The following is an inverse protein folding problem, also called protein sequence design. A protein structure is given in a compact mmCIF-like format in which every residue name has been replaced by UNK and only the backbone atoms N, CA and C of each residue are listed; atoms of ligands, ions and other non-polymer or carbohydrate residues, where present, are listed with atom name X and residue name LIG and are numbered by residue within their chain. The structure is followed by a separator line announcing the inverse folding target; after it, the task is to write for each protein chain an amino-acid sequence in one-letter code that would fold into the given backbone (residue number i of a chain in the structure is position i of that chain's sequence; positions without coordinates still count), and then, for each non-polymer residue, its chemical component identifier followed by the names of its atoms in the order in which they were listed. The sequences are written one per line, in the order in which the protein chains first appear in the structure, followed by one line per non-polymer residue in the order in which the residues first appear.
data_IF_343753327479
#
_entry.id   IF_343753327479
#
_cell.length_a   1.000
_cell.length_b   1.000
_cell.length_c   1.000
_cell.angle_alpha   90.00
_cell.angle_beta   90.00
_cell.angle_gamma   90.00
#
_symmetry.space_group_name_H-M   'P 1'
#
loop_
_entity.id
_entity.type
_entity.pdbx_description
1 polymer ?
#
# COMPACT_ATOMS: atom_id res chain seq x y z
N UNK A 1 -32.00 -7.29 46.09
CA UNK A 1 -31.01 -6.24 46.16
C UNK A 1 -31.00 -6.33 44.47
N UNK A 2 -31.82 -4.72 43.82
CA UNK A 2 -32.00 -4.94 42.42
C UNK A 2 -30.20 -4.07 41.94
N UNK A 3 -29.69 -4.91 40.84
CA UNK A 3 -28.53 -4.35 40.62
C UNK A 3 -29.10 -3.32 39.32
N UNK A 4 -28.55 -1.86 39.97
CA UNK A 4 -29.12 -0.62 38.64
C UNK A 4 -28.12 -1.24 37.20
N UNK A 5 -28.12 -1.84 36.45
CA UNK A 5 -27.55 -1.34 35.51
C UNK A 5 -27.29 0.00 35.14
N UNK A 6 -26.04 -0.15 34.57
CA UNK A 6 -25.82 1.63 34.30
C UNK A 6 -26.29 1.75 33.13
N UNK A 7 -27.05 2.86 32.61
CA UNK A 7 -27.91 2.98 31.01
C UNK A 7 -26.79 3.94 30.93
N UNK A 8 -25.34 3.74 30.81
CA UNK A 8 -24.94 4.48 29.65
C UNK A 8 -24.97 3.84 28.49
N UNK A 9 -25.67 5.18 27.88
CA UNK A 9 -25.48 5.11 26.36
C UNK A 9 -24.02 5.42 25.57
N UNK A 10 -23.90 4.95 24.85
CA UNK A 10 -21.97 4.58 24.54
C UNK A 10 -22.16 5.77 23.46
N UNK A 11 -20.89 6.34 24.07
CA UNK A 11 -20.55 7.58 23.54
C UNK A 11 -20.04 7.82 22.32
N UNK A 12 -20.65 8.49 21.31
CA UNK A 12 -20.29 8.44 19.94
C UNK A 12 -19.34 9.92 20.04
N UNK A 13 -18.33 9.29 19.33
CA UNK A 13 -16.91 10.68 18.45
C UNK A 13 -17.18 10.01 17.24
N UNK A 14 -17.12 11.82 16.79
CA UNK A 14 -16.72 12.13 15.66
C UNK A 14 -15.94 13.29 15.14
N UNK A 15 -14.87 12.80 14.35
CA UNK A 15 -13.98 14.25 13.89
C UNK A 15 -13.80 13.97 12.49
N UNK A 16 -12.95 14.93 11.92
CA UNK A 16 -12.47 14.94 10.23
C UNK A 16 -11.23 14.44 10.54
N UNK A 17 -10.71 14.24 9.09
CA UNK A 17 -9.13 14.15 9.31
C UNK A 17 -8.84 14.22 7.90
N UNK A 18 -7.29 15.09 7.83
CA UNK A 18 -6.49 15.73 6.67
C UNK A 18 -5.43 14.41 7.07
N UNK A 19 -5.11 13.86 5.51
CA UNK A 19 -3.97 12.40 5.64
C UNK A 19 -3.30 13.32 4.65
N UNK A 20 -1.29 13.75 4.28
CA UNK A 20 -0.48 14.08 3.77
C UNK A 20 0.55 12.69 3.85
N UNK A 21 0.95 12.51 2.76
CA UNK A 21 2.25 11.67 2.46
C UNK A 21 3.01 11.10 1.50
N UNK A 22 4.53 10.88 1.37
CA UNK A 22 5.40 10.66 0.46
C UNK A 22 5.78 8.97 0.66
N UNK A 23 6.04 8.86 -0.52
CA UNK A 23 6.69 7.27 -0.84
C UNK A 23 7.82 7.31 -1.88
N UNK A 24 9.09 7.38 -1.87
CA UNK A 24 9.97 7.03 -2.62
C UNK A 24 11.19 5.94 -2.31
N UNK A 25 11.83 5.47 -3.44
CA UNK A 25 12.85 4.66 -3.35
C UNK A 25 12.57 4.09 -4.71
N UNK A 26 13.43 2.78 -5.13
CA UNK A 26 13.86 1.90 -6.50
C UNK A 26 13.44 0.48 -6.22
N UNK A 27 13.09 -0.30 -7.18
CA UNK A 27 12.64 -1.25 -7.25
C UNK A 27 13.40 -2.24 -8.49
N UNK A 28 13.40 -3.58 -8.63
CA UNK A 28 13.73 -4.55 -9.88
C UNK A 28 12.58 -4.85 -10.40
N UNK A 29 12.00 -4.33 -11.50
CA UNK A 29 11.51 -5.82 -12.24
C UNK A 29 12.38 -6.86 -13.68
N UNK A 30 11.93 -7.99 -13.53
CA UNK A 30 12.35 -8.77 -14.98
C UNK A 30 10.91 -8.98 -15.44
N UNK A 31 10.76 -8.97 -16.91
CA UNK A 31 9.68 -9.21 -18.00
C UNK A 31 10.23 -10.59 -18.70
N UNK A 32 10.06 -11.67 -18.43
CA UNK A 32 10.19 -13.13 -19.16
C UNK A 32 9.50 -13.03 -20.76
N UNK A 33 10.20 -13.16 -21.68
CA UNK A 33 10.21 -13.04 -22.87
C UNK A 33 10.55 -14.58 -24.02
N UNK A 34 9.38 -14.83 -24.87
CA UNK A 34 9.88 -16.17 -25.47
C UNK A 34 10.40 -15.33 -26.93
N UNK A 35 11.69 -15.84 -27.19
CA UNK A 35 12.74 -15.16 -28.24
C UNK A 35 11.89 -15.83 -29.51
N UNK A 36 11.49 -17.20 -29.20
CA UNK A 36 11.30 -18.34 -30.46
C UNK A 36 9.97 -17.70 -31.05
N UNK A 37 8.54 -16.74 -30.53
CA UNK A 37 7.52 -16.42 -30.98
C UNK A 37 8.27 -15.40 -32.26
N UNK A 38 9.31 -14.66 -32.42
CA UNK A 38 9.89 -14.07 -33.60
C UNK A 38 10.22 -14.47 -34.62
N UNK A 39 10.62 -16.15 -34.19
CA UNK A 39 10.99 -16.80 -35.08
C UNK A 39 10.02 -18.14 -35.80
N UNK A 40 9.49 -17.83 -37.19
CA UNK A 40 8.74 -19.37 -37.47
C UNK A 40 9.59 -20.64 -37.76
N UNK A 41 9.79 -21.19 -36.41
CA UNK A 41 10.56 -22.53 -36.94
C UNK A 41 10.10 -23.71 -35.39
N UNK A 42 9.82 -24.25 -36.14
CA UNK A 42 9.68 -26.17 -35.70
C UNK A 42 10.54 -25.89 -34.64
N UNK A 43 10.15 -26.18 -33.05
CA UNK A 43 11.09 -26.57 -32.36
C UNK A 43 10.15 -26.79 -30.88
N UNK A 44 9.87 -27.89 -30.72
CA UNK A 44 8.82 -27.91 -29.10
C UNK A 44 9.44 -27.37 -27.98
N UNK A 45 10.38 -26.30 -27.95
CA UNK A 45 11.05 -26.29 -26.46
C UNK A 45 10.78 -24.99 -26.14
N UNK A 46 9.88 -24.64 -25.83
CA UNK A 46 9.49 -22.63 -24.77
C UNK A 46 10.96 -22.43 -24.15
N UNK A 47 12.31 -22.11 -24.74
CA UNK A 47 13.14 -21.59 -23.77
C UNK A 47 12.97 -19.89 -23.62
N UNK A 48 12.80 -19.24 -22.80
CA UNK A 48 12.39 -18.11 -21.72
C UNK A 48 13.69 -17.33 -21.89
N UNK A 49 13.66 -16.36 -22.16
CA UNK A 49 14.73 -14.91 -22.11
C UNK A 49 14.24 -13.80 -21.21
N UNK A 50 15.22 -12.45 -19.99
CA UNK A 50 14.84 -11.93 -19.80
C UNK A 50 15.09 -10.39 -20.08
N UNK A 51 14.27 -9.73 -19.59
CA UNK A 51 14.81 -8.57 -19.10
C UNK A 51 14.47 -7.84 -18.10
N UNK A 52 15.37 -6.82 -17.90
CA UNK A 52 15.29 -6.29 -16.07
C UNK A 52 15.52 -4.78 -16.35
N UNK A 53 14.62 -4.31 -15.33
CA UNK A 53 14.20 -2.77 -15.40
C UNK A 53 14.21 -2.61 -14.04
N UNK A 54 14.50 -1.18 -14.09
CA UNK A 54 14.97 -0.35 -12.44
C UNK A 54 14.17 0.54 -12.50
N UNK A 55 13.62 0.76 -11.32
CA UNK A 55 11.98 1.32 -11.74
C UNK A 55 12.45 2.52 -10.59
N UNK A 56 12.69 3.69 -10.37
CA UNK A 56 12.11 4.78 -9.57
C UNK A 56 11.37 5.21 -9.64
N UNK A 57 10.69 5.91 -7.94
CA UNK A 57 9.16 6.35 -8.37
C UNK A 57 9.15 7.48 -7.10
N UNK A 58 8.70 8.27 -7.29
CA UNK A 58 8.55 9.52 -5.94
C UNK A 58 6.52 10.06 -6.29
N UNK A 59 6.18 9.38 -5.16
CA UNK A 59 4.80 9.62 -5.08
C UNK A 59 4.36 9.97 -3.97
N UNK A 60 3.55 11.19 -4.02
CA UNK A 60 2.71 12.05 -2.72
C UNK A 60 1.55 12.14 -2.89
N UNK A 61 0.80 12.05 -1.75
CA UNK A 61 -0.52 12.35 -1.55
C UNK A 61 -1.09 13.09 -0.54
N UNK A 62 -2.45 13.85 -0.86
CA UNK A 62 -3.13 14.15 -0.02
C UNK A 62 -4.41 13.06 0.71
N UNK A 63 -5.58 13.10 1.30
CA UNK A 63 -6.37 12.13 1.96
C UNK A 63 -7.81 13.09 2.73
N UNK A 64 -8.77 12.90 2.70
CA UNK A 64 -10.24 13.47 3.53
C UNK A 64 -10.55 12.26 4.28
N UNK A 65 -10.88 12.55 5.27
CA UNK A 65 -11.68 11.14 5.75
C UNK A 65 -12.74 11.85 6.91
N UNK A 66 -13.52 11.75 7.00
CA UNK A 66 -14.52 10.97 8.20
C UNK A 66 -14.67 10.72 9.06
N UNK A 67 -14.16 10.05 10.21
CA UNK A 67 -14.16 9.26 11.30
C UNK A 67 -15.13 9.25 12.69
N UNK A 68 -15.98 8.26 12.66
CA UNK A 68 -17.03 7.74 13.97
C UNK A 68 -16.78 7.02 14.54
N UNK A 69 -16.73 6.67 15.84
CA UNK A 69 -16.12 6.09 16.82
C UNK A 69 -17.63 6.01 17.77
N UNK A 70 -18.09 4.41 17.84
CA UNK A 70 -19.09 4.39 18.72
C UNK A 70 -18.54 3.26 19.56
N UNK A 71 -18.45 3.08 20.80
CA UNK A 71 -18.08 1.69 21.82
C UNK A 71 -16.42 1.02 21.10
N UNK A 72 -16.59 0.12 20.64
CA UNK A 72 -15.59 -0.57 20.41
C UNK A 72 -15.22 -0.22 18.62
N UNK A 73 -16.12 0.35 17.73
CA UNK A 73 -16.58 0.36 16.45
C UNK A 73 -15.40 1.64 15.61
N UNK A 74 -15.15 1.76 15.23
CA UNK A 74 -14.70 2.77 14.02
C UNK A 74 -14.59 3.11 12.97
N UNK A 75 -15.64 3.46 12.13
CA UNK A 75 -16.25 3.35 10.88
C UNK A 75 -15.28 4.96 10.26
N UNK A 76 -14.47 4.48 9.29
CA UNK A 76 -13.88 5.58 8.49
C UNK A 76 -14.53 6.02 7.27
N UNK A 77 -15.00 6.90 6.58
CA UNK A 77 -15.30 6.64 5.04
C UNK A 77 -14.22 8.66 4.74
N UNK A 78 -13.57 7.89 3.46
CA UNK A 78 -12.59 9.09 3.04
C UNK A 78 -12.46 8.68 1.48
N UNK A 79 -11.86 10.04 1.13
CA UNK A 79 -11.36 9.80 -0.71
C UNK A 79 -9.79 10.05 -0.22
N UNK A 80 -8.64 9.37 -1.21
CA UNK A 80 -7.35 9.68 -0.80
C UNK A 80 -7.01 10.30 -2.74
N UNK A 81 -6.09 11.00 -2.94
CA UNK A 81 -5.55 12.02 -4.02
C UNK A 81 -4.16 11.74 -4.39
N UNK A 82 -3.47 11.23 -5.25
CA UNK A 82 -2.29 10.81 -5.38
C UNK A 82 -1.60 10.75 -6.35
N UNK A 83 -0.16 11.08 -6.43
CA UNK A 83 0.40 11.62 -8.21
C UNK A 83 1.79 11.38 -7.84
N UNK A 84 2.47 11.50 -8.84
CA UNK A 84 3.99 11.05 -8.64
C UNK A 84 4.61 10.60 -10.49
N UNK A 85 5.73 10.41 -10.36
CA UNK A 85 6.72 10.19 -11.45
C UNK A 85 7.35 8.58 -10.92
N UNK A 86 7.05 7.41 -12.11
CA UNK A 86 7.84 6.64 -12.16
C UNK A 86 8.82 6.31 -13.50
N UNK A 87 10.24 6.73 -13.29
CA UNK A 87 11.39 6.65 -14.10
C UNK A 87 11.57 4.60 -14.15
N UNK A 88 11.38 4.57 -15.39
CA UNK A 88 11.79 3.09 -15.97
C UNK A 88 13.41 3.04 -16.54
N UNK A 89 14.44 2.24 -16.27
CA UNK A 89 15.35 2.42 -16.87
C UNK A 89 15.82 0.93 -17.01
N UNK A 90 16.09 0.38 -18.42
CA UNK A 90 15.84 -0.62 -19.10
C UNK A 90 17.62 -1.17 -18.56
N UNK A 91 18.27 -2.10 -18.05
CA UNK A 91 19.15 -2.20 -16.95
C UNK A 91 20.20 -2.84 -19.20
N UNK A 92 19.70 -3.58 -19.45
CA UNK A 92 20.90 -4.17 -21.11
C UNK A 92 21.22 -2.47 -21.48
N UNK A 93 20.33 -1.66 -21.86
CA UNK A 93 20.84 -0.39 -22.94
C UNK A 93 20.91 0.90 -22.37
N UNK A 94 20.42 0.80 -20.94
CA UNK A 94 20.25 1.81 -19.78
C UNK A 94 19.39 2.58 -20.84
N UNK A 95 18.50 2.94 -21.37
CA UNK A 95 17.23 3.65 -22.15
C UNK A 95 16.48 3.67 -20.73
N UNK A 96 16.22 5.55 -20.76
CA UNK A 96 15.18 5.37 -20.09
C UNK A 96 13.99 6.22 -19.92
N UNK A 97 12.59 6.06 -19.42
CA UNK A 97 11.04 6.01 -19.27
C UNK A 97 10.46 6.94 -18.03
N UNK A 98 10.17 8.38 -18.60
CA UNK A 98 9.82 8.91 -17.41
C UNK A 98 7.83 8.60 -17.81
N UNK A 99 7.48 8.39 -16.85
CA UNK A 99 6.00 8.42 -16.33
C UNK A 99 5.23 8.94 -16.12
N UNK A 100 4.27 10.02 -15.55
CA UNK A 100 3.25 10.71 -14.35
C UNK A 100 2.29 9.66 -14.51
N UNK A 101 2.03 9.37 -13.16
CA UNK A 101 0.89 8.52 -12.52
C UNK A 101 0.05 9.53 -11.25
N UNK A 102 -1.05 9.41 -11.58
CA UNK A 102 -2.21 9.99 -10.42
C UNK A 102 -3.40 9.02 -10.32
N UNK A 103 -3.81 8.92 -9.30
CA UNK A 103 -4.87 8.28 -8.56
C UNK A 103 -5.73 9.27 -7.62
N UNK A 104 -7.12 8.60 -7.61
CA UNK A 104 -7.99 9.13 -6.88
C UNK A 104 -8.59 7.68 -6.12
N UNK A 105 -8.61 7.62 -4.92
CA UNK A 105 -9.57 6.69 -3.73
C UNK A 105 -10.46 6.55 -2.81
N UNK A 106 -11.58 7.03 -3.25
CA UNK A 106 -12.84 6.35 -2.20
C UNK A 106 -12.68 5.46 -1.42
N UNK A 107 -12.34 5.46 -0.60
CA UNK A 107 -12.54 4.01 0.35
C UNK A 107 -13.52 4.52 1.94
N UNK A 108 -14.43 3.06 2.36
CA UNK A 108 -14.68 2.85 3.25
C UNK A 108 -13.93 1.71 4.66
N UNK A 109 -13.80 2.30 5.80
CA UNK A 109 -13.02 1.28 6.65
C UNK A 109 -13.93 1.19 8.16
N UNK A 110 -14.30 -0.24 7.86
CA UNK A 110 -14.51 -0.33 9.53
C UNK A 110 -13.62 -0.88 10.30
N UNK A 111 -13.81 -0.78 11.71
CA UNK A 111 -13.10 -1.67 12.79
C UNK A 111 -13.20 -1.26 13.94
N UNK A 112 -13.67 -2.98 14.09
CA UNK A 112 -13.89 -3.41 15.56
C UNK A 112 -13.01 -3.97 16.62
N UNK A 113 -12.62 -4.06 17.73
CA UNK A 113 -11.96 -5.15 18.59
C UNK A 113 -11.23 -5.56 17.67
N UNK A 114 -12.14 -6.64 17.54
CA UNK A 114 -11.28 -8.52 17.03
C UNK A 114 -11.17 -8.11 15.22
N UNK A 115 -12.18 -7.07 14.93
CA UNK A 115 -12.12 -7.67 13.12
C UNK A 115 -11.92 -6.43 12.09
N UNK A 116 -11.03 -6.03 11.59
CA UNK A 116 -11.22 -4.96 10.50
C UNK A 116 -11.75 -5.10 9.08
N UNK A 117 -12.37 -4.43 8.51
CA UNK A 117 -12.82 -4.96 6.81
C UNK A 117 -12.35 -3.22 6.38
N UNK A 118 -12.04 -3.01 4.92
CA UNK A 118 -11.83 -2.21 4.38
C UNK A 118 -12.13 -2.32 2.86
N UNK A 119 -12.76 -1.51 1.78
CA UNK A 119 -12.92 -1.46 0.88
C UNK A 119 -13.08 -0.42 0.18
N UNK A 120 -12.34 -0.20 -0.95
CA UNK A 120 -11.63 1.60 -1.75
C UNK A 120 -11.93 0.86 -3.45
N UNK A 121 -12.23 1.95 -3.92
CA UNK A 121 -11.36 1.91 -5.56
C UNK A 121 -10.36 2.54 -5.91
N UNK A 122 -9.16 2.11 -6.40
CA UNK A 122 -8.52 3.35 -6.97
C UNK A 122 -8.79 3.52 -8.36
N UNK A 123 -8.66 4.58 -8.87
CA UNK A 123 -9.11 5.33 -10.54
C UNK A 123 -8.18 6.50 -10.77
N UNK A 124 -7.92 6.27 -11.92
CA UNK A 124 -6.70 7.16 -12.09
C UNK A 124 -5.70 6.54 -13.52
N UNK A 125 -4.56 7.13 -13.65
CA UNK A 125 -3.59 6.45 -14.40
C UNK A 125 -2.74 5.87 -13.56
N UNK A 126 -2.35 4.63 -13.41
CA UNK A 126 -1.77 3.83 -12.37
C UNK A 126 -0.88 2.64 -12.72
N UNK A 127 0.70 2.51 -12.23
CA UNK A 127 1.14 1.43 -13.31
C UNK A 127 1.04 0.31 -12.47
N UNK A 128 1.11 -1.23 -12.42
CA UNK A 128 1.50 -2.32 -11.88
C UNK A 128 2.51 -3.19 -12.89
N UNK A 129 3.14 -3.44 -11.71
CA UNK A 129 4.57 -4.59 -12.33
C UNK A 129 4.21 -5.51 -12.98
N UNK A 130 4.45 -6.08 -14.84
CA UNK A 130 3.96 -6.98 -15.42
C UNK A 130 5.02 -8.08 -14.50
N UNK A 131 3.89 -9.18 -14.19
CA UNK A 131 4.68 -10.24 -13.65
C UNK A 131 4.48 -11.89 -14.66
N UNK A 132 4.11 -11.09 -15.71
CA UNK A 132 3.65 -11.94 -17.24
C UNK A 132 4.29 -12.13 -18.15
N UNK A 133 5.05 -13.47 -18.77
CA UNK A 133 5.74 -13.90 -19.91
C UNK A 133 5.08 -13.32 -21.10
N UNK A 134 5.53 -11.77 -22.02
CA UNK A 134 5.09 -11.00 -22.73
C UNK A 134 5.94 -11.60 -24.31
N UNK A 135 5.05 -11.64 -25.04
CA UNK A 135 5.97 -11.31 -26.87
C UNK A 135 6.84 -10.30 -27.05
N UNK A 136 7.82 -10.85 -27.70
CA UNK A 136 8.95 -9.53 -28.19
C UNK A 136 8.80 -8.36 -28.19
N UNK A 137 7.56 -7.72 -29.10
CA UNK A 137 6.71 -6.75 -29.52
C UNK A 137 6.58 -5.57 -28.63
N UNK A 138 6.74 -6.54 -26.92
CA UNK A 138 5.84 -5.58 -25.57
C UNK A 138 7.26 -5.89 -24.92
N UNK A 139 8.32 -6.09 -24.88
CA UNK A 139 9.21 -5.93 -23.73
C UNK A 139 9.47 -4.49 -23.48
N UNK A 140 8.98 -3.75 -24.13
CA UNK A 140 9.85 -2.12 -24.37
C UNK A 140 9.08 -1.47 -22.64
N UNK A 141 8.04 -2.30 -22.42
CA UNK A 141 8.05 -1.23 -20.64
C UNK A 141 7.09 -3.03 -19.42
N UNK A 142 8.38 -2.41 -18.49
CA UNK A 142 8.16 -3.23 -17.17
C UNK A 142 6.59 -3.27 -16.39
N UNK A 143 5.90 -2.21 -17.18
CA UNK A 143 4.54 -2.26 -16.25
C UNK A 143 2.87 -2.15 -17.11
N UNK A 144 1.85 -2.86 -16.87
CA UNK A 144 0.53 -2.77 -17.17
C UNK A 144 0.25 -1.37 -16.88
N UNK A 145 -0.52 -0.47 -17.30
CA UNK A 145 -1.00 0.63 -17.11
C UNK A 145 -2.80 0.25 -17.06
N UNK A 146 -3.12 0.71 -15.61
CA UNK A 146 -4.89 -0.18 -15.55
C UNK A 146 -5.76 1.48 -15.25
N UNK A 147 -6.47 1.47 -15.44
CA UNK A 147 -7.48 2.53 -15.03
C UNK A 147 -8.74 2.83 -13.97
N UNK A 148 -8.33 1.21 -13.34
CA UNK A 148 -9.18 1.08 -12.02
C UNK A 148 -8.86 -0.54 -11.36
N UNK A 149 -8.45 -0.20 -10.08
CA UNK A 149 -8.53 -1.67 -9.49
C UNK A 149 -9.35 -1.69 -7.81
N UNK A 150 -9.77 -2.55 -7.15
CA UNK A 150 -10.19 -2.61 -5.93
C UNK A 150 -8.98 -2.67 -4.94
N UNK A 151 -9.47 -1.98 -3.87
CA UNK A 151 -8.62 -2.04 -2.55
C UNK A 151 -9.25 -2.64 -1.30
N UNK A 152 -8.70 -3.30 -1.12
CA UNK A 152 -9.00 -4.49 0.22
C UNK A 152 -7.92 -4.35 1.36
N UNK A 153 -8.61 -4.21 2.37
CA UNK A 153 -8.19 -4.43 3.80
C UNK A 153 -8.63 -5.27 4.67
N UNK A 154 -8.27 -6.33 5.31
CA UNK A 154 -8.34 -7.19 5.99
C UNK A 154 -7.71 -7.22 7.34
N UNK A 155 -8.26 -7.58 8.78
CA UNK A 155 -7.24 -7.35 9.62
C UNK A 155 -8.21 -8.23 10.51
N UNK A 156 -7.63 -9.18 11.52
CA UNK A 156 -7.69 -9.80 12.56
C UNK A 156 -7.18 -10.32 13.83
N UNK A 157 -7.65 -10.14 14.85
CA UNK A 157 -7.03 -10.11 16.02
C UNK A 157 -6.95 -8.46 17.07
N UNK A 158 -6.83 -8.29 18.25
CA UNK A 158 -7.37 -7.19 18.90
C UNK A 158 -5.59 -6.31 18.66
N UNK A 159 -6.05 -5.29 17.83
CA UNK A 159 -5.18 -4.46 17.57
C UNK A 159 -3.73 -3.66 18.47
N UNK A 160 -5.04 -3.23 19.73
CA UNK A 160 -4.55 -3.06 20.63
C UNK A 160 -3.13 -4.28 22.05
N UNK A 161 -3.44 -5.71 20.88
CA UNK A 161 -2.45 -6.59 21.66
C UNK A 161 -1.50 -7.49 20.47
N UNK A 162 -2.42 -7.95 19.39
CA UNK A 162 -1.90 -8.58 18.32
C UNK A 162 -2.72 -8.66 17.64
N UNK A 163 -2.35 -8.73 16.35
CA UNK A 163 -3.13 -8.77 15.23
C UNK A 163 -2.45 -8.91 13.83
N UNK A 164 -3.10 -9.77 12.94
CA UNK A 164 -2.89 -10.00 11.60
C UNK A 164 -3.47 -9.11 10.74
N UNK A 165 -2.69 -8.53 9.70
CA UNK A 165 -3.43 -7.58 8.54
C UNK A 165 -3.25 -8.18 6.95
N UNK A 166 -3.74 -8.14 6.15
CA UNK A 166 -3.77 -8.07 5.07
C UNK A 166 -4.05 -6.65 3.90
N UNK A 167 -3.66 -6.62 3.36
CA UNK A 167 -3.95 -5.03 2.53
C UNK A 167 -3.56 -5.23 0.71
N UNK A 168 -4.65 -5.22 0.13
CA UNK A 168 -4.35 -5.08 -1.20
C UNK A 168 -4.66 -3.64 -1.55
N UNK A 169 -3.81 -3.02 -1.73
CA UNK A 169 -3.72 -1.64 -2.67
C UNK A 169 -4.44 -0.16 -1.47
N UNK A 170 -4.61 -0.75 -0.09
CA UNK A 170 -4.96 -0.12 0.55
C UNK A 170 -4.26 0.68 1.36
N UNK A 171 -3.83 2.21 1.18
CA UNK A 171 -2.44 2.44 1.64
C UNK A 171 -2.28 3.97 1.23
N UNK A 172 -1.94 5.17 2.20
CA UNK A 172 -1.68 6.36 1.64
C UNK A 172 -0.38 6.62 2.19
N UNK A 173 0.47 7.07 1.19
CA UNK A 173 -0.18 8.01 -0.49
C UNK A 173 0.05 6.18 -1.02
N UNK A 174 -0.96 6.68 -2.42
CA UNK A 174 -0.68 5.72 -3.26
C UNK A 174 0.07 3.73 -2.90
N UNK A 175 -0.88 2.77 -3.00
CA UNK A 175 0.22 1.74 -2.96
C UNK A 175 0.60 0.88 -3.84
N UNK A 176 0.78 1.81 -5.26
CA UNK A 176 0.61 1.11 -7.01
C UNK A 176 2.22 2.44 -6.92
N UNK A 177 2.99 1.62 -7.80
CA UNK A 177 3.08 0.67 -8.46
C UNK A 177 3.60 -1.03 -8.29
N UNK A 178 3.69 -0.37 -6.73
CA UNK A 178 4.50 -2.05 -6.18
C UNK A 178 4.13 -2.41 -4.70
N UNK A 179 3.46 -1.45 -4.11
CA UNK A 179 2.84 -2.08 -2.33
C UNK A 179 1.74 -2.43 -2.34
N UNK A 180 1.04 -2.90 -3.22
CA UNK A 180 -0.23 -3.08 -3.72
C UNK A 180 -0.62 -4.78 -2.66
N UNK A 181 0.32 -5.73 -2.46
CA UNK A 181 -0.06 -6.84 -1.50
C UNK A 181 0.76 -6.95 -0.72
N UNK A 182 0.29 -6.63 0.35
CA UNK A 182 1.19 -6.82 2.20
C UNK A 182 0.29 -7.77 2.84
N UNK A 183 0.95 -8.25 3.96
CA UNK A 183 0.38 -9.01 4.90
C UNK A 183 1.45 -8.65 5.81
N UNK A 184 1.09 -8.12 7.25
CA UNK A 184 1.76 -8.15 8.57
C UNK A 184 1.05 -8.61 9.47
N UNK A 185 2.07 -8.72 10.57
CA UNK A 185 2.02 -8.92 12.53
C UNK A 185 2.26 -7.85 12.78
N UNK A 186 1.00 -7.56 13.65
CA UNK A 186 1.57 -6.24 15.02
C UNK A 186 0.93 -6.10 15.65
N UNK A 187 1.42 -5.07 16.76
CA UNK A 187 0.54 -4.81 18.15
C UNK A 187 0.82 -3.34 18.41
N UNK A 188 -0.42 -2.62 19.04
CA UNK A 188 -0.07 -1.68 20.13
C UNK A 188 0.60 -1.81 21.28
N UNK A 189 1.13 -2.53 21.83
CA UNK A 189 1.29 -2.73 23.10
C UNK A 189 1.30 -2.63 24.32
N UNK A 190 -0.58 -2.82 23.85
CA UNK A 190 -1.59 -2.24 24.97
C UNK A 190 -1.75 -0.52 25.43
N UNK A 191 -1.16 0.35 24.49
CA UNK A 191 -1.68 1.32 24.77
C UNK A 191 -2.99 1.97 23.90
N UNK A 192 -2.87 2.14 22.68
CA UNK A 192 -4.54 1.89 22.33
C UNK A 192 -4.62 1.52 20.80
N UNK A 193 -6.04 1.96 20.17
CA UNK A 193 -5.72 1.24 18.59
C UNK A 193 -5.15 2.78 17.37
N UNK A 194 -4.81 3.61 18.21
CA UNK A 194 -4.25 5.05 17.52
C UNK A 194 -2.36 4.74 18.16
N UNK A 195 -2.05 3.50 17.93
CA UNK A 195 -0.31 3.20 17.38
C UNK A 195 -0.43 1.72 17.00
N UNK A 196 0.46 1.73 16.40
CA UNK A 196 0.94 -0.10 15.91
C UNK A 196 2.40 -0.23 15.71
N UNK A 197 3.22 -0.70 16.20
CA UNK A 197 4.20 -1.46 15.47
C UNK A 197 3.79 -3.03 14.96
N UNK A 198 4.43 -3.04 13.40
CA UNK A 198 4.48 -4.07 12.67
C UNK A 198 5.40 -4.13 11.56
N UNK A 199 5.15 -5.44 11.42
CA UNK A 199 6.56 -6.36 10.35
C UNK A 199 5.76 -7.52 9.79
N UNK A 200 5.58 -7.32 8.50
CA UNK A 200 5.02 -7.53 7.26
C UNK A 200 6.08 -8.06 6.08
N UNK A 201 5.76 -8.69 5.02
CA UNK A 201 5.69 -8.95 4.04
C UNK A 201 5.13 -8.08 2.74
N UNK A 202 5.76 -7.82 1.52
CA UNK A 202 4.96 -7.49 0.09
C UNK A 202 5.49 -8.36 -0.49
N UNK A 203 4.36 -9.12 -0.99
CA UNK A 203 3.90 -10.26 -1.56
C UNK A 203 4.54 -10.32 -2.98
N UNK A 204 4.03 -8.91 -3.60
CA UNK A 204 4.73 -9.14 -4.91
C UNK A 204 6.17 -8.32 -5.37
N UNK A 205 6.96 -7.94 -4.40
CA UNK A 205 8.05 -7.64 -3.92
C UNK A 205 9.28 -8.35 -3.57
N UNK A 206 8.54 -9.85 -2.82
CA UNK A 206 9.09 -10.52 -2.53
C UNK A 206 10.10 -9.98 -1.20
N UNK A 207 9.12 -8.95 -0.20
CA UNK A 207 10.45 -8.18 0.62
C UNK A 207 9.61 -8.04 1.82
N UNK A 208 10.59 -7.71 3.13
CA UNK A 208 9.91 -7.49 4.41
C UNK A 208 9.63 -5.99 4.93
N UNK A 209 9.15 -5.64 5.52
CA UNK A 209 8.91 -4.16 5.91
C UNK A 209 9.10 -3.93 7.31
N UNK A 210 8.98 -2.85 7.88
CA UNK A 210 8.66 -2.41 9.08
C UNK A 210 7.93 -1.27 9.43
N UNK A 211 7.30 -1.10 10.06
CA UNK A 211 5.76 -0.03 9.72
C UNK A 211 5.47 0.40 11.53
N UNK A 212 5.58 1.84 11.50
CA UNK A 212 4.92 2.52 12.80
C UNK A 212 3.80 3.04 12.61
N UNK A 213 2.84 3.22 13.23
CA UNK A 213 2.15 4.11 13.60
C UNK A 213 1.36 4.70 14.69
N UNK A 214 1.49 6.37 15.24
CA UNK A 214 1.54 7.05 16.60
C UNK A 214 0.50 8.16 16.15
N UNK A 215 0.03 8.23 17.45
CA UNK A 215 -0.77 9.88 17.52
C UNK A 215 0.01 10.72 18.65
N UNK A 216 1.10 11.55 18.33
CA UNK A 216 1.45 12.39 18.99
C UNK A 216 0.73 13.35 19.96
N UNK A 217 -0.09 13.52 19.23
CA UNK A 217 -1.26 14.54 20.27
C UNK A 217 -3.01 14.13 19.62
N UNK A 218 -4.32 14.56 20.30
CA UNK A 218 -4.97 14.64 19.96
C UNK A 218 -5.53 15.12 18.84
N UNK A 219 -4.82 15.65 17.84
CA UNK A 219 -4.90 16.49 16.62
C UNK A 219 -3.54 15.92 15.62
N UNK A 220 -2.77 15.04 16.22
CA UNK A 220 -1.71 15.19 15.46
C UNK A 220 -1.07 13.62 15.31
N UNK A 221 -1.40 12.86 13.77
CA UNK A 221 -0.58 11.43 13.74
C UNK A 221 0.70 11.39 12.97
N UNK A 222 1.42 10.24 12.94
CA UNK A 222 2.63 9.43 11.99
C UNK A 222 2.17 8.57 11.42
N UNK A 223 2.70 8.41 10.47
CA UNK A 223 2.41 6.87 9.90
C UNK A 223 4.25 6.70 8.90
N UNK A 224 4.67 5.59 9.71
CA UNK A 224 6.74 5.67 8.73
C UNK A 224 6.13 3.58 8.95
N UNK A 225 7.06 4.06 7.46
CA UNK A 225 6.96 2.38 6.87
C UNK A 225 8.36 2.29 6.09
N UNK A 226 9.77 1.58 6.40
CA UNK A 226 10.49 0.92 6.07
C UNK A 226 10.33 -0.10 5.29
N UNK A 227 10.90 -0.19 3.82
CA UNK A 227 10.63 -1.83 2.99
C UNK A 227 12.08 -1.96 2.70
N UNK A 228 12.78 -3.03 3.18
CA UNK A 228 13.63 -3.63 3.10
C UNK A 228 14.24 -3.70 1.47
N UNK A 229 15.66 -3.82 0.90
CA UNK A 229 15.81 -3.97 0.07
C UNK A 229 15.80 -5.40 -0.06
N UNK A 230 14.74 -5.24 -1.76
CA UNK A 230 14.83 -6.75 -2.94
C UNK A 230 16.02 -7.52 -2.19
N UNK A 231 15.54 -8.75 -1.40
CA UNK A 231 16.52 -10.03 -2.14
C UNK A 231 16.17 -10.57 -3.55
N UNK A 232 16.68 -9.68 -4.67
CA UNK A 232 16.70 -10.95 -5.80
C UNK A 232 18.33 -11.26 -5.81
N UNK A 233 17.97 -12.50 -4.99
CA UNK A 233 19.54 -13.62 -5.60
C UNK A 233 19.21 -13.41 -7.24
N UNK A 234 20.60 -13.46 -8.13
CA UNK A 234 20.82 -13.43 -9.53
C UNK A 234 20.65 -12.42 -10.39
N UNK A 235 20.19 -11.34 -9.60
CA UNK A 235 20.06 -9.83 -10.46
C UNK A 235 21.66 -9.42 -10.73
N UNK A 236 22.03 -8.90 -12.35
CA UNK A 236 22.80 -8.09 -12.46
C UNK A 236 22.84 -7.29 -11.98
N UNK A 237 23.78 -6.89 -11.07
CA UNK A 237 24.61 -5.04 -10.02
C UNK A 237 23.80 -4.64 -9.98
N UNK A 238 21.98 -4.57 -10.41
CA UNK A 238 21.20 -3.29 -9.63
C UNK A 238 21.04 -3.41 -8.47
N UNK A 239 22.24 -2.53 -7.36
CA UNK A 239 22.17 -2.50 -6.06
C UNK A 239 20.55 -1.32 -5.98
N UNK A 240 19.70 -2.54 -5.05
CA UNK A 240 18.62 -1.55 -4.59
C UNK A 240 18.54 -0.69 -3.48
N UNK A 241 17.86 -0.03 -3.33
CA UNK A 241 17.98 1.01 -1.73
C UNK A 241 16.71 0.71 -1.25
N UNK A 242 16.77 0.76 0.21
CA UNK A 242 15.59 0.33 1.40
C UNK A 242 14.73 1.72 0.88
N UNK A 243 13.50 1.41 1.01
CA UNK A 243 12.37 2.08 1.24
C UNK A 243 11.49 2.96 1.83
N UNK A 244 11.67 4.02 1.77
CA UNK A 244 10.18 5.03 2.34
C UNK A 244 9.11 5.44 2.67
N UNK A 245 8.04 5.09 3.24
CA UNK A 245 7.24 5.80 2.83
C UNK A 245 6.81 6.70 3.82
N UNK A 246 5.86 7.78 4.03
CA UNK A 246 5.63 8.64 5.57
C UNK A 246 4.67 9.15 5.13
N UNK A 247 3.76 9.32 6.41
CA UNK A 247 2.56 10.29 5.92
C UNK A 247 2.32 10.82 7.60
N UNK A 248 1.79 11.91 7.55
CA UNK A 248 1.21 12.95 8.59
C UNK A 248 -0.55 13.22 8.69
N UNK A 249 -0.39 12.82 9.78
CA UNK A 249 -2.39 13.55 9.44
C UNK A 249 -2.58 14.08 10.76
N UNK A 250 -3.95 14.72 10.20
CA UNK A 250 -4.27 15.87 10.92
C UNK A 250 -5.80 16.10 12.03
N UNK A 251 -6.09 15.59 12.79
CA UNK A 251 -7.79 15.58 13.32
C UNK A 251 -8.40 16.93 13.64
N UNK A 252 -9.47 17.40 13.27
CA UNK A 252 -10.42 18.26 13.48
C UNK A 252 -11.59 18.31 13.67
N UNK A 253 -12.29 18.97 14.38
CA UNK A 253 -13.66 19.09 14.31
C UNK A 253 -14.37 17.62 15.16
N UNK A 254 -13.66 17.68 16.72
CA UNK A 254 -14.24 16.97 17.21
C UNK A 254 -15.42 17.25 17.62
N UNK A 255 -16.82 15.80 17.51
CA UNK A 255 -17.90 16.08 18.32
C UNK A 255 -18.02 15.07 19.17
N UNK A 256 -18.77 15.46 20.65
CA UNK A 256 -18.70 14.17 21.03
C UNK A 256 -20.66 14.34 21.54
N UNK A 257 -21.60 13.29 21.40
CA UNK A 257 -22.40 13.19 21.82
C UNK A 257 -22.69 12.01 22.61
N UNK A 258 -23.63 12.07 24.27
CA UNK A 258 -23.60 11.14 24.99
C UNK A 258 -25.31 10.48 24.44
#
# INVERSE_FOLDING_TARGET
MAQTIPNQKPEIKRYQRVDIGGSFGDFTNKVGFNPQHTQNQCGSNTSYSYEYFLQTYQIAGAGYSQVIIKGNTKKTFGVNVSGGSIKTTLLGTNQTKSDFVFAINPYAKWESKWFGVGLGLHLGDFNVNKDETTEVSNIEDAHKSYYSRPEIHARVGPKKYLDIDYNYGFMMPSAYPTLYSRSSIGSGFGLSNDYSLRYGRIWNLNTGYISAEALLSDNFGVNLMYIFQENNDDLYGGETSGKFVFSLNYRFGHKIKK
#
